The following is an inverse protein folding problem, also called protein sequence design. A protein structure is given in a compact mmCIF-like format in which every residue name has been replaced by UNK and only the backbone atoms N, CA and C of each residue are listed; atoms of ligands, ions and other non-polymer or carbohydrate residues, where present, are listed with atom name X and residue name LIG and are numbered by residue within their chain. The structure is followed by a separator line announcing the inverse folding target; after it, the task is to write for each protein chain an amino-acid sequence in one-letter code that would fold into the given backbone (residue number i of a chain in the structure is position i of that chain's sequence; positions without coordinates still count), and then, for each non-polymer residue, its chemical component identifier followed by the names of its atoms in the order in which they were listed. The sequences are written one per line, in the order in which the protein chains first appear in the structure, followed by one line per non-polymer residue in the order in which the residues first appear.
data_IF_726744550295
#
_entry.id   IF_726744550295
#
_cell.length_a   1.000
_cell.length_b   1.000
_cell.length_c   1.000
_cell.angle_alpha   90.00
_cell.angle_beta   90.00
_cell.angle_gamma   90.00
#
_symmetry.space_group_name_H-M   'P 1'
#
loop_
_entity.id
_entity.type
_entity.pdbx_description
1 polymer ?
#
# COMPACT_ATOMS: atom_id res chain seq x y z
N UNK A 1 16.29 -19.73 -4.79
CA UNK A 1 15.03 -18.92 -5.60
C UNK A 1 13.65 -19.71 -5.88
N UNK A 2 12.76 -19.05 -5.71
CA UNK A 2 11.50 -20.53 -6.16
C UNK A 2 11.07 -19.28 -7.16
N UNK A 3 10.69 -20.33 -8.68
CA UNK A 3 10.15 -19.80 -9.72
C UNK A 3 8.69 -19.09 -9.28
N UNK A 4 8.47 -17.55 -9.29
CA UNK A 4 7.41 -16.98 -9.14
C UNK A 4 6.51 -17.32 -10.14
N UNK A 5 5.50 -17.74 -9.98
CA UNK A 5 4.27 -18.08 -10.86
C UNK A 5 3.69 -16.84 -11.21
N UNK A 6 3.80 -16.01 -12.37
CA UNK A 6 3.47 -15.59 -13.16
C UNK A 6 1.85 -15.33 -13.05
N UNK A 7 1.52 -14.44 -12.37
CA UNK A 7 0.52 -13.86 -13.24
C UNK A 7 0.19 -13.71 -14.04
N UNK A 8 -0.62 -14.07 -14.93
CA UNK A 8 -1.06 -13.62 -16.39
C UNK A 8 -1.61 -12.09 -16.22
N UNK A 9 -0.85 -11.28 -17.10
CA UNK A 9 -1.67 -9.75 -17.16
C UNK A 9 -2.86 -9.82 -17.76
N UNK A 10 -3.83 -10.79 -18.05
CA UNK A 10 -5.06 -10.53 -18.12
C UNK A 10 -6.21 -10.47 -17.31
N UNK A 11 -5.90 -9.92 -15.89
CA UNK A 11 -6.61 -10.44 -15.02
C UNK A 11 -6.93 -8.66 -14.88
N UNK A 12 -7.60 -7.99 -15.98
CA UNK A 12 -8.56 -7.09 -15.52
C UNK A 12 -9.00 -6.71 -14.00
N UNK A 13 -8.83 -5.89 -13.45
CA UNK A 13 -10.18 -5.50 -12.59
C UNK A 13 -11.34 -5.20 -12.71
N UNK A 14 -12.60 -6.25 -12.27
CA UNK A 14 -13.94 -5.81 -12.40
C UNK A 14 -14.48 -4.73 -11.65
N UNK A 15 -14.53 -3.84 -11.17
CA UNK A 15 -14.90 -2.60 -10.28
C UNK A 15 -16.66 -2.45 -10.74
N UNK A 16 -17.34 -3.21 -10.91
CA UNK A 16 -18.65 -3.42 -11.26
C UNK A 16 -19.34 -3.25 -10.20
N UNK A 17 -18.80 -4.54 -9.38
CA UNK A 17 -19.62 -5.01 -8.07
C UNK A 17 -19.09 -4.21 -7.12
N UNK A 18 -18.21 -3.39 -7.50
CA UNK A 18 -17.55 -2.70 -5.90
C UNK A 18 -18.41 -1.36 -5.55
N UNK A 19 -19.20 -1.10 -4.85
CA UNK A 19 -19.86 0.31 -4.97
C UNK A 19 -18.73 0.96 -4.23
N UNK A 20 -19.02 2.44 -4.18
CA UNK A 20 -17.91 3.48 -3.33
C UNK A 20 -17.75 3.50 -2.12
N UNK A 21 -18.38 2.59 -1.17
CA UNK A 21 -18.20 2.55 0.23
C UNK A 21 -17.20 1.55 0.30
N UNK A 22 -17.02 0.26 -0.60
CA UNK A 22 -16.06 -0.53 -1.07
C UNK A 22 -14.92 0.40 -1.57
N UNK A 23 -14.84 1.21 -2.38
CA UNK A 23 -13.72 1.52 -2.59
C UNK A 23 -13.21 2.75 -1.82
N UNK A 24 -13.58 3.35 -1.02
CA UNK A 24 -13.71 3.84 0.14
C UNK A 24 -12.44 3.42 1.18
N UNK A 25 -13.61 2.44 1.55
CA UNK A 25 -12.46 1.30 2.76
C UNK A 25 -11.10 0.78 1.77
N UNK A 26 -11.32 0.50 0.68
CA UNK A 26 -10.06 -0.34 0.07
C UNK A 26 -8.91 1.37 -0.09
N UNK A 27 -9.00 2.29 -0.50
CA UNK A 27 -8.40 3.65 -0.06
C UNK A 27 -8.25 3.75 0.93
N UNK A 28 -8.66 3.90 2.08
CA UNK A 28 -8.03 3.78 3.74
C UNK A 28 -7.11 2.88 4.07
N UNK A 29 -7.31 1.82 3.24
CA UNK A 29 -6.61 0.35 3.67
C UNK A 29 -5.26 0.61 2.86
N UNK A 30 -5.59 1.32 1.61
CA UNK A 30 -3.96 1.56 1.11
C UNK A 30 -3.45 2.49 1.40
N UNK A 31 -3.93 3.68 2.20
CA UNK A 31 -3.34 4.75 2.63
C UNK A 31 -2.56 4.42 4.07
N UNK A 32 -3.45 3.31 4.63
CA UNK A 32 -2.77 2.73 6.10
C UNK A 32 -1.30 1.90 5.57
N UNK A 33 -1.88 0.73 5.17
CA UNK A 33 -0.72 -0.31 4.48
C UNK A 33 -0.33 -0.32 3.62
N UNK A 34 -1.28 -0.27 2.26
CA UNK A 34 -0.36 0.02 1.09
C UNK A 34 0.81 0.63 0.58
N UNK A 35 1.07 0.21 -0.48
CA UNK A 35 2.47 0.85 -1.50
C UNK A 35 2.10 0.65 -2.79
N UNK A 36 2.50 2.00 -3.57
CA UNK A 36 2.37 1.80 -4.93
C UNK A 36 4.37 2.07 -5.14
N UNK A 37 4.81 0.99 -5.66
CA UNK A 37 6.29 1.28 -6.34
C UNK A 37 6.15 0.74 -7.84
N UNK A 38 7.15 1.33 -8.51
CA UNK A 38 8.08 1.06 -9.67
C UNK A 38 8.83 -0.20 -9.23
N UNK A 39 8.52 -1.62 -10.27
CA UNK A 39 9.11 -2.70 -10.19
C UNK A 39 10.53 -2.70 -11.49
N UNK A 40 11.83 -2.50 -10.96
CA UNK A 40 12.63 -2.64 -11.96
C UNK A 40 12.10 -3.78 -13.41
N UNK A 41 11.12 -4.98 -12.81
CA UNK A 41 11.26 -6.04 -13.86
C UNK A 41 9.93 -5.59 -14.11
N UNK A 42 9.09 -5.95 -13.18
CA UNK A 42 7.22 -5.91 -13.60
C UNK A 42 6.73 -4.29 -13.84
N UNK A 43 7.57 -3.60 -13.90
CA UNK A 43 6.95 -2.23 -14.11
C UNK A 43 5.82 -1.65 -12.92
N UNK A 44 4.49 -0.82 -12.73
CA UNK A 44 4.01 -0.29 -11.64
C UNK A 44 3.60 -1.48 -11.29
N UNK A 45 3.58 -1.71 -9.84
CA UNK A 45 3.24 -2.32 -8.98
C UNK A 45 2.35 -1.92 -7.70
N UNK A 46 1.23 -2.39 -7.23
CA UNK A 46 0.91 -1.70 -6.21
C UNK A 46 0.18 -3.18 -4.83
N UNK A 47 1.32 -3.01 -3.66
CA UNK A 47 1.04 -4.31 -2.57
C UNK A 47 0.23 -3.83 -1.35
N UNK A 48 -0.19 -4.46 -0.47
CA UNK A 48 -0.90 -4.25 0.81
C UNK A 48 -0.14 -5.30 1.82
N UNK A 49 0.44 -5.10 2.23
CA UNK A 49 1.38 -5.84 3.73
C UNK A 49 0.27 -6.25 4.85
N UNK A 50 0.21 -7.27 5.15
CA UNK A 50 -0.34 -7.45 6.40
C UNK A 50 0.53 -8.87 7.34
N UNK A 51 0.81 -8.66 8.49
CA UNK A 51 1.39 -9.39 9.40
C UNK A 51 -0.04 -11.20 9.73
N UNK A 52 0.86 -12.27 10.08
CA UNK A 52 0.35 -13.35 9.97
C UNK A 52 -1.29 -13.10 10.65
N UNK A 53 -1.25 -12.43 11.00
CA UNK A 53 -2.88 -12.80 12.00
C UNK A 53 -3.57 -11.64 11.16
N UNK A 54 -3.15 -10.53 10.00
CA UNK A 54 -4.14 -9.72 9.31
C UNK A 54 -4.63 -10.07 8.15
N UNK A 55 -3.81 -11.46 7.46
CA UNK A 55 -3.81 -12.05 5.98
C UNK A 55 -5.47 -12.49 5.18
N UNK A 56 -6.50 -12.68 6.44
CA UNK A 56 -7.49 -12.70 5.56
C UNK A 56 -8.25 -11.80 4.84
N UNK A 57 -7.83 -10.39 5.51
CA UNK A 57 -8.14 -9.12 4.29
C UNK A 57 -7.47 -9.41 2.62
N UNK A 58 -6.09 -9.83 2.84
CA UNK A 58 -5.22 -10.30 2.02
C UNK A 58 -6.25 -11.08 1.11
N UNK A 59 -7.10 -12.19 1.35
CA UNK A 59 -7.87 -13.37 0.78
C UNK A 59 -9.18 -12.50 0.38
N UNK A 60 -9.42 -11.94 0.73
CA UNK A 60 -10.57 -10.94 0.00
C UNK A 60 -10.70 -10.38 -0.72
N UNK A 61 -9.44 -9.40 -0.64
CA UNK A 61 -9.03 -8.18 -1.49
C UNK A 61 -9.08 -8.86 -3.11
N UNK A 62 -7.81 -10.33 -2.62
CA UNK A 62 -7.48 -11.22 -3.90
C UNK A 62 -9.23 -11.95 -4.85
N UNK A 63 -9.83 -12.32 -4.20
CA UNK A 63 -11.38 -12.21 -4.42
C UNK A 63 -12.10 -11.19 -5.65
N UNK A 64 -11.86 -10.33 -4.64
CA UNK A 64 -12.79 -8.85 -5.28
C UNK A 64 -12.01 -8.17 -6.07
N UNK A 65 -10.77 -8.35 -6.02
CA UNK A 65 -9.67 -7.07 -7.05
C UNK A 65 -8.48 -8.51 -7.52
N UNK A 66 -8.90 -9.58 -7.96
CA UNK A 66 -7.61 -10.56 -8.47
C UNK A 66 -6.67 -10.55 -7.61
N UNK A 67 -5.45 -10.67 -8.56
CA UNK A 67 -4.18 -10.37 -8.10
C UNK A 67 -3.69 -11.87 -7.50
N UNK A 68 -2.18 -11.60 -6.91
CA UNK A 68 -1.81 -12.58 -6.55
C UNK A 68 -1.21 -12.31 -4.79
N UNK A 69 -1.21 -13.08 -4.09
CA UNK A 69 -0.79 -13.30 -2.72
C UNK A 69 0.95 -13.76 -2.48
N UNK A 70 1.46 -13.26 -2.00
CA UNK A 70 3.02 -13.65 -1.71
C UNK A 70 3.41 -13.56 -0.31
N UNK A 71 4.22 -14.97 0.49
CA UNK A 71 5.15 -14.68 1.52
C UNK A 71 6.14 -13.80 1.32
N UNK A 72 6.19 -12.55 2.26
CA UNK A 72 7.66 -12.22 2.80
C UNK A 72 8.42 -12.70 3.32
N UNK A 73 9.71 -12.91 2.50
CA UNK A 73 10.25 -13.77 4.07
C UNK A 73 11.41 -12.28 4.59
N UNK A 74 10.71 -12.24 6.09
CA UNK A 74 11.65 -11.32 7.10
C UNK A 74 13.35 -11.68 6.64
N UNK A 75 13.69 -10.11 6.51
CA UNK A 75 15.05 -9.43 6.38
C UNK A 75 15.92 -10.21 7.63
N UNK A 76 15.12 -10.58 8.65
CA UNK A 76 15.88 -10.69 10.47
C UNK A 76 15.41 -11.42 10.48
N UNK A 77 15.75 -12.03 11.50
CA UNK A 77 14.94 -13.33 12.67
C UNK A 77 14.05 -12.97 13.55
N UNK A 78 14.21 -11.51 13.91
CA UNK A 78 13.42 -10.83 14.84
C UNK A 78 11.99 -10.10 13.84
N UNK A 79 11.83 -10.11 12.85
CA UNK A 79 10.58 -9.31 11.91
C UNK A 79 9.49 -10.82 11.90
N UNK A 80 8.57 -10.01 12.11
CA UNK A 80 6.99 -10.70 11.80
C UNK A 80 7.33 -11.48 10.06
N UNK A 81 6.90 -12.91 10.04
CA UNK A 81 6.13 -13.41 9.11
C UNK A 81 4.76 -12.20 8.72
N UNK A 82 5.11 -12.07 7.12
CA UNK A 82 4.46 -10.97 6.42
C UNK A 82 3.84 -12.09 5.14
N UNK A 83 2.63 -11.58 4.55
CA UNK A 83 1.79 -11.67 3.33
C UNK A 83 1.47 -10.42 2.93
N UNK A 84 2.38 -10.17 1.28
CA UNK A 84 1.61 -8.86 0.34
C UNK A 84 0.39 -9.35 -0.82
N UNK A 85 -0.76 -9.12 -0.69
CA UNK A 85 -1.56 -8.85 -1.42
C UNK A 85 -0.87 -7.99 -2.66
N UNK A 86 -0.71 -8.52 -4.09
CA UNK A 86 -0.22 -7.46 -5.25
C UNK A 86 -1.17 -7.37 -6.64
N UNK A 87 -0.86 -6.21 -7.11
CA UNK A 87 -1.00 -6.08 -8.67
C UNK A 87 -0.01 -5.67 -9.33
N UNK A 88 -0.16 -5.98 -10.71
CA UNK A 88 0.88 -5.58 -11.53
C UNK A 88 0.60 -5.14 -12.14
N UNK A 89 1.72 -4.17 -13.32
CA UNK A 89 1.39 -3.81 -14.91
C UNK A 89 0.07 -3.31 -15.08
N UNK A 90 -1.04 -3.88 -15.89
CA UNK A 90 -2.39 -3.25 -16.65
C UNK A 90 -3.15 -3.03 -15.03
N UNK A 91 -3.43 -4.05 -14.26
CA UNK A 91 -4.27 -4.23 -13.03
C UNK A 91 -4.14 -3.44 -12.20
N UNK A 92 -2.60 -3.34 -12.27
CA UNK A 92 -1.99 -1.71 -10.89
C UNK A 92 -2.48 -0.50 -11.39
N UNK A 93 -2.44 -0.42 -12.81
CA UNK A 93 -2.85 0.65 -13.33
C UNK A 93 -4.15 1.19 -13.31
N UNK A 94 -5.14 0.08 -13.34
CA UNK A 94 -6.49 0.35 -13.59
C UNK A 94 -6.66 0.33 -12.23
N UNK A 95 -6.08 -0.34 -11.32
CA UNK A 95 -6.28 0.12 -9.51
C UNK A 95 -5.89 1.64 -9.00
N UNK A 96 -4.87 2.04 -9.60
CA UNK A 96 -4.50 3.44 -9.39
C UNK A 96 -5.82 4.83 -9.88
N UNK A 97 -6.10 4.00 -10.86
CA UNK A 97 -7.28 4.81 -11.69
C UNK A 97 -8.22 5.40 -10.79
N UNK A 98 -9.14 4.51 -10.66
CA UNK A 98 -9.87 4.11 -9.69
C UNK A 98 -9.47 4.70 -8.29
N UNK A 99 -9.04 4.14 -7.47
CA UNK A 99 -8.74 3.85 -5.82
C UNK A 99 -8.07 5.74 -5.93
N UNK A 100 -7.42 5.94 -6.54
CA UNK A 100 -6.59 7.55 -6.59
C UNK A 100 -7.24 8.43 -6.57
N UNK A 101 -9.02 8.92 -6.30
CA UNK A 101 -10.20 9.39 -5.61
C UNK A 101 -10.28 9.25 -4.43
N UNK A 102 -10.03 7.98 -3.85
CA UNK A 102 -10.35 7.18 -2.43
C UNK A 102 -9.39 7.09 -1.72
N UNK A 103 -8.34 8.11 -2.20
CA UNK A 103 -7.20 8.25 -1.10
C UNK A 103 -6.40 9.51 -0.96
N UNK A 104 -6.61 9.93 0.30
CA UNK A 104 -6.16 10.74 0.25
C UNK A 104 -4.22 11.07 0.52
N UNK A 105 -3.86 10.27 1.97
CA UNK A 105 -2.45 10.06 1.85
C UNK A 105 -1.31 9.83 0.36
N UNK A 106 -1.20 8.72 -0.33
CA UNK A 106 -1.00 7.87 -1.51
C UNK A 106 -1.42 8.43 -2.65
N UNK A 107 -2.62 9.37 -2.53
CA UNK A 107 -2.82 9.99 -4.26
C UNK A 107 -2.09 10.73 -4.96
N UNK A 108 -0.84 11.20 -4.47
CA UNK A 108 -0.13 11.99 -5.60
C UNK A 108 0.83 10.56 -5.71
N UNK A 109 0.83 9.36 -5.00
CA UNK A 109 1.57 8.33 -5.74
C UNK A 109 0.98 7.39 -6.77
N UNK A 110 -0.28 7.30 -6.24
CA UNK A 110 -1.87 7.12 -7.26
C UNK A 110 -1.58 7.31 -8.57
N UNK A 111 -1.32 9.28 -8.21
CA UNK A 111 -1.63 10.06 -9.94
C UNK A 111 -0.32 9.67 -10.48
N UNK A 112 1.11 9.76 -10.07
CA UNK A 112 2.34 9.32 -10.48
C UNK A 112 1.95 8.10 -11.21
N UNK A 113 1.63 7.01 -10.51
CA UNK A 113 1.29 5.51 -10.69
C UNK A 113 0.43 5.43 -12.22
N UNK A 114 -0.53 6.16 -12.50
CA UNK A 114 -1.31 6.53 -13.55
C UNK A 114 -0.46 7.50 -14.74
N UNK A 115 -0.18 8.25 -14.40
CA UNK A 115 0.81 9.05 -15.44
C UNK A 115 2.00 7.99 -16.16
N UNK A 116 2.16 6.76 -15.27
CA UNK A 116 3.24 5.67 -16.17
C UNK A 116 2.74 5.34 -17.26
N UNK A 117 1.71 5.56 -17.76
CA UNK A 117 1.36 4.86 -19.11
C UNK A 117 1.48 5.32 -20.20
N UNK A 118 2.69 4.29 -20.73
CA UNK A 118 2.83 3.49 -22.28
C UNK A 118 3.02 4.70 -23.73
N UNK A 119 3.92 4.52 -24.16
CA UNK A 119 4.91 5.07 -25.48
C UNK A 119 5.28 4.07 -25.70
N UNK A 120 6.34 3.69 -24.86
CA UNK A 120 7.34 2.27 -25.81
C UNK A 120 7.84 1.49 -25.20
N UNK A 121 7.55 1.43 -23.66
CA UNK A 121 8.32 0.50 -23.19
C UNK A 121 8.18 -1.30 -22.83
N UNK A 122 6.49 -1.38 -22.42
CA UNK A 122 5.76 -2.70 -22.57
C UNK A 122 5.76 -3.50 -23.99
N UNK A 123 5.84 -2.45 -25.02
CA UNK A 123 5.94 -3.19 -26.26
C UNK A 123 7.36 -3.88 -26.64
N UNK A 124 8.43 -3.30 -25.76
CA UNK A 124 9.45 -4.27 -26.08
C UNK A 124 9.84 -5.60 -25.35
N UNK A 125 9.20 -5.80 -24.06
CA UNK A 125 9.12 -7.12 -23.56
C UNK A 125 8.41 -7.98 -23.93
N UNK A 126 7.07 -7.68 -24.36
CA UNK A 126 5.94 -8.41 -24.58
C UNK A 126 5.89 -8.97 -26.53
N UNK A 127 6.93 -8.89 -27.31
CA UNK A 127 6.30 -9.33 -28.98
C UNK A 127 6.76 -11.08 -28.26
N UNK A 128 5.61 -11.62 -28.48
CA UNK A 128 5.88 -13.36 -28.34
C UNK A 128 6.67 -13.66 -29.99
N UNK A 129 7.91 -13.86 -29.61
CA UNK A 129 8.56 -14.10 -30.91
C UNK A 129 7.84 -15.82 -30.99
N UNK A 130 6.95 -15.75 -32.38
CA UNK A 130 6.58 -16.73 -32.62
C UNK A 130 7.06 -18.24 -32.24
N UNK A 131 6.40 -18.85 -31.82
CA UNK A 131 7.29 -20.09 -31.43
C UNK A 131 7.55 -21.31 -32.72
N UNK A 132 8.47 -20.35 -33.23
CA UNK A 132 9.12 -21.30 -34.22
C UNK A 132 10.64 -22.47 -33.46
N UNK A 133 9.72 -23.44 -33.04
CA UNK A 133 10.09 -24.67 -32.55
C UNK A 133 11.17 -24.02 -31.30
N UNK A 134 10.66 -24.98 -30.28
CA UNK A 134 11.62 -26.07 -29.03
C UNK A 134 13.13 -25.23 -28.67
N UNK A 135 13.38 -24.62 -27.81
CA UNK A 135 14.66 -24.16 -26.66
C UNK A 135 15.40 -22.94 -27.08
N UNK A 136 15.70 -22.32 -26.03
CA UNK A 136 15.88 -21.36 -26.31
C UNK A 136 15.23 -20.02 -27.23
N UNK A 137 14.26 -19.50 -26.57
CA UNK A 137 13.87 -18.36 -27.03
C UNK A 137 14.78 -16.66 -26.70
N UNK A 138 15.52 -16.61 -28.02
CA UNK A 138 16.30 -15.70 -28.12
C UNK A 138 15.74 -14.02 -27.92
N UNK A 139 15.72 -13.27 -26.82
CA UNK A 139 14.72 -12.52 -27.00
C UNK A 139 15.80 -11.06 -27.75
N UNK A 140 15.09 -10.09 -28.68
CA UNK A 140 16.22 -9.47 -29.38
C UNK A 140 15.79 -7.78 -28.66
N UNK A 141 16.48 -7.76 -27.43
CA UNK A 141 16.62 -6.71 -26.65
C UNK A 141 17.36 -5.50 -27.39
N UNK A 142 16.22 -4.49 -27.44
CA UNK A 142 17.31 -3.75 -28.26
C UNK A 142 18.02 -2.60 -26.81
N UNK A 143 19.15 -2.96 -25.95
CA UNK A 143 19.62 -2.69 -25.21
C UNK A 143 19.17 -1.28 -24.70
N UNK A 144 19.91 -0.26 -25.88
CA UNK A 144 19.79 1.02 -25.55
C UNK A 144 18.06 1.29 -24.81
N UNK A 145 17.29 0.95 -25.67
CA UNK A 145 16.01 1.11 -24.98
C UNK A 145 15.93 0.56 -23.90
N UNK A 146 16.19 -0.24 -23.27
CA UNK A 146 16.07 -1.08 -22.19
C UNK A 146 16.80 -0.04 -21.05
N UNK A 147 17.97 0.12 -21.45
CA UNK A 147 19.34 1.40 -20.21
C UNK A 147 18.27 2.54 -20.23
N UNK A 148 17.69 3.26 -21.24
CA UNK A 148 16.84 4.37 -21.03
C UNK A 148 15.37 4.43 -20.06
N UNK A 149 14.98 3.05 -20.20
CA UNK A 149 14.06 2.34 -19.37
C UNK A 149 14.32 1.70 -17.95
N UNK A 150 15.44 1.35 -17.61
CA UNK A 150 15.74 0.83 -16.43
C UNK A 150 16.28 2.44 -15.53
N UNK A 151 16.58 3.52 -16.20
CA UNK A 151 16.85 4.93 -15.76
C UNK A 151 15.53 5.49 -15.18
N UNK A 152 14.85 5.28 -16.43
CA UNK A 152 13.25 6.12 -15.91
C UNK A 152 12.43 5.32 -14.67
N UNK A 153 12.50 3.82 -14.82
CA UNK A 153 12.13 3.32 -13.60
C UNK A 153 12.19 3.68 -12.56
N UNK A 154 14.63 3.64 -12.33
CA UNK A 154 14.60 3.89 -11.00
C UNK A 154 14.45 5.83 -10.69
N UNK A 155 14.25 6.00 -11.78
CA UNK A 155 13.48 8.08 -11.29
C UNK A 155 12.40 8.24 -10.68
N UNK A 156 11.88 7.24 -11.45
CA UNK A 156 10.72 7.07 -10.91
C UNK A 156 9.73 6.43 -9.21
N UNK A 157 10.98 5.74 -8.97
CA UNK A 157 10.77 4.51 -7.75
C UNK A 157 11.61 5.86 -6.61
N UNK A 158 12.58 6.60 -7.14
CA UNK A 158 13.17 7.50 -6.24
C UNK A 158 12.11 8.83 -5.98
N UNK A 159 11.20 8.84 -7.17
CA UNK A 159 10.24 10.26 -6.71
C UNK A 159 8.92 9.62 -5.70
N UNK A 160 8.34 8.20 -6.05
CA UNK A 160 7.45 7.30 -5.82
C UNK A 160 8.16 7.48 -3.82
N UNK A 161 9.36 7.14 -3.57
CA UNK A 161 9.84 7.01 -2.30
C UNK A 161 9.36 8.73 -1.90
N UNK A 162 10.17 9.57 -1.94
CA UNK A 162 9.81 10.86 -1.93
C UNK A 162 8.50 11.27 -1.96
N UNK A 163 7.59 11.12 -2.09
CA UNK A 163 6.45 11.50 -2.32
C UNK A 163 5.93 10.86 -0.60
N UNK A 164 6.19 9.64 0.17
CA UNK A 164 6.41 9.63 1.04
C UNK A 164 6.57 9.65 2.51
N UNK A 165 7.06 11.08 1.89
CA UNK A 165 8.11 12.44 3.25
C UNK A 165 7.21 13.76 3.13
N UNK A 166 6.51 14.18 1.65
CA UNK A 166 5.77 15.51 1.69
C UNK A 166 4.47 15.55 2.58
N UNK A 167 4.80 16.16 3.26
CA UNK A 167 3.51 16.47 3.87
C UNK A 167 2.12 17.06 3.01
N UNK A 168 1.36 15.71 3.53
CA UNK A 168 0.12 15.92 2.53
C UNK A 168 -0.71 17.14 2.62
N UNK A 169 -1.76 17.02 2.23
CA UNK A 169 -3.16 18.33 1.78
C UNK A 169 -3.75 18.68 3.43
N UNK A 170 -4.26 20.07 3.31
CA UNK A 170 -4.66 20.38 4.83
C UNK A 170 -5.54 19.67 5.73
N UNK A 171 -5.61 20.25 7.24
CA UNK A 171 -6.38 20.05 8.41
C UNK A 171 -7.73 19.90 8.14
N UNK A 172 -7.92 20.27 6.88
CA UNK A 172 -9.86 19.93 6.46
C UNK A 172 -10.10 19.70 5.99
N UNK A 173 -10.25 18.33 6.41
CA UNK A 173 -10.51 17.36 5.22
C UNK A 173 -12.05 16.47 6.34
N UNK A 174 -12.80 16.24 5.64
CA UNK A 174 -13.84 15.49 6.48
C UNK A 174 -14.01 13.51 5.64
N UNK A 175 -13.35 12.83 6.37
CA UNK A 175 -13.13 11.52 6.15
C UNK A 175 -14.41 10.85 5.97
N UNK A 176 -14.70 10.06 4.80
CA UNK A 176 -15.70 8.88 4.97
C UNK A 176 -15.59 7.93 6.11
N UNK A 177 -16.90 7.48 6.48
CA UNK A 177 -16.59 6.51 7.48
C UNK A 177 -16.50 4.92 6.85
N UNK A 178 -16.38 4.98 5.59
CA UNK A 178 -15.81 3.68 4.90
C UNK A 178 -14.31 3.78 4.63
N UNK A 179 -13.83 4.79 4.46
CA UNK A 179 -12.76 5.28 4.55
C UNK A 179 -12.20 5.20 5.59
N UNK A 180 -13.00 5.75 7.02
CA UNK A 180 -12.24 5.58 8.17
C UNK A 180 -12.05 4.01 8.98
N UNK A 181 -13.31 3.37 8.35
CA UNK A 181 -12.91 2.00 8.72
C UNK A 181 -11.86 1.30 8.40
N UNK A 182 -11.49 1.62 6.49
CA UNK A 182 -10.35 0.38 5.90
C UNK A 182 -9.23 1.25 6.62
N UNK A 183 -9.00 1.81 6.67
CA UNK A 183 -7.73 2.87 7.28
C UNK A 183 -7.51 2.07 9.38
N UNK A 184 -8.91 2.35 9.73
CA UNK A 184 -8.15 1.42 11.05
C UNK A 184 -7.84 -0.24 10.83
N UNK A 185 -8.68 -0.92 9.56
CA UNK A 185 -8.23 -1.95 9.96
C UNK A 185 -7.01 -2.37 9.17
N UNK A 186 -6.41 -1.16 8.39
CA UNK A 186 -4.97 -1.04 8.09
C UNK A 186 -3.99 -1.05 9.23
N UNK A 187 -4.19 0.67 10.26
CA UNK A 187 -3.15 1.38 10.91
C UNK A 187 -3.81 1.02 12.44
N UNK A 188 -5.13 0.51 12.51
CA UNK A 188 -5.46 0.50 14.21
C UNK A 188 -5.16 0.00 15.24
N UNK A 189 -5.47 -0.42 15.71
CA UNK A 189 -4.89 -1.06 16.91
C UNK A 189 -5.98 -0.56 18.21
N UNK A 190 -6.65 -1.75 18.64
CA UNK A 190 -7.81 -2.55 19.94
C UNK A 190 -6.84 -3.16 20.58
N UNK A 191 -6.66 -2.70 21.96
CA UNK A 191 -6.15 -3.39 23.09
C UNK A 191 -6.95 -2.78 24.57
N UNK A 192 -6.94 -3.85 25.36
CA UNK A 192 -7.04 -3.71 26.36
C UNK A 192 -5.84 -3.82 27.56
N UNK A 193 -5.74 -2.21 28.21
CA UNK A 193 -4.71 -2.30 29.94
C UNK A 193 -5.44 -2.33 30.95
N UNK A 194 -5.05 -3.86 31.33
CA UNK A 194 -5.06 -3.31 33.14
C UNK A 194 -6.62 -3.71 33.07
N UNK A 195 -7.08 -3.94 34.49
CA UNK A 195 -8.26 -4.21 34.54
C UNK A 195 -9.54 -3.91 33.86
N UNK A 196 -9.47 -2.72 32.84
CA UNK A 196 -11.06 -2.23 32.27
C UNK A 196 -10.76 -0.99 31.32
N UNK A 197 -9.58 -0.87 31.37
CA UNK A 197 -9.70 0.04 30.20
C UNK A 197 -9.51 -0.28 28.73
N UNK A 198 -9.94 0.36 27.72
CA UNK A 198 -10.06 -0.49 26.15
C UNK A 198 -9.44 0.59 25.91
N UNK A 199 -8.35 0.47 24.70
CA UNK A 199 -7.46 1.69 24.66
C UNK A 199 -7.75 1.09 22.73
N UNK A 200 -8.15 2.12 22.19
CA UNK A 200 -8.06 2.45 20.63
C UNK A 200 -7.00 3.19 20.31
N UNK A 201 -6.16 2.85 19.39
CA UNK A 201 -5.27 3.68 18.54
C UNK A 201 -5.06 3.86 17.14
N UNK A 202 -5.02 4.50 16.33
CA UNK A 202 -4.22 4.34 15.41
C UNK A 202 -3.34 4.80 15.27
N UNK A 203 -1.89 4.61 14.62
CA UNK A 203 -0.60 5.03 14.58
C UNK A 203 -0.47 5.75 13.01
N UNK A 204 0.43 6.83 12.82
CA UNK A 204 0.31 7.51 12.13
C UNK A 204 2.00 8.49 11.87
N UNK A 205 2.62 8.53 10.79
CA UNK A 205 3.61 9.74 10.49
C UNK A 205 2.98 10.63 9.97
N UNK A 206 1.64 11.17 9.24
CA UNK A 206 0.90 12.17 8.82
C UNK A 206 0.14 13.11 10.22
N UNK A 207 0.12 13.78 10.93
CA UNK A 207 -0.69 14.54 11.81
C UNK A 207 -1.96 15.09 11.56
N UNK A 208 -2.02 15.03 10.26
CA UNK A 208 -3.25 15.63 9.94
C UNK A 208 -4.50 14.75 9.65
N UNK A 209 -4.14 13.41 9.82
CA UNK A 209 -4.83 12.28 9.46
C UNK A 209 -5.52 11.70 11.07
N UNK A 210 -4.52 12.11 11.73
CA UNK A 210 -4.93 12.13 13.47
C UNK A 210 -6.04 13.26 14.19
N UNK A 211 -5.29 14.51 13.26
CA UNK A 211 -6.29 15.40 13.85
C UNK A 211 -7.61 15.23 12.89
N UNK A 212 -7.61 14.75 11.81
CA UNK A 212 -9.46 14.45 11.56
C UNK A 212 -9.81 13.41 12.21
N UNK A 213 -9.52 12.47 12.18
CA UNK A 213 -9.98 11.17 13.50
C UNK A 213 -10.04 11.68 14.70
N UNK A 214 -9.48 12.56 15.63
CA UNK A 214 -9.43 13.27 16.84
C UNK A 214 -11.23 14.35 16.31
N UNK A 215 -11.14 14.93 15.14
CA UNK A 215 -12.14 16.19 15.48
C UNK A 215 -13.47 15.06 15.58
N UNK A 216 -12.94 14.28 14.45
CA UNK A 216 -14.31 13.03 14.33
C UNK A 216 -15.09 12.60 15.49
N UNK A 217 -13.82 12.14 16.35
CA UNK A 217 -14.26 10.74 17.34
C UNK A 217 -13.75 11.53 18.91
N UNK A 218 -13.45 12.70 18.99
CA UNK A 218 -12.63 13.28 19.76
C UNK A 218 -11.14 12.31 20.40
N UNK A 219 -10.66 12.34 21.50
CA UNK A 219 -9.50 11.93 22.25
C UNK A 219 -8.00 13.14 21.92
N UNK A 220 -7.10 12.39 22.47
CA UNK A 220 -5.67 13.07 22.51
C UNK A 220 -4.77 12.59 21.37
N UNK A 221 -4.09 13.62 20.95
CA UNK A 221 -3.10 13.10 19.78
C UNK A 221 -1.73 13.31 20.84
N UNK A 222 -1.18 12.28 20.97
CA UNK A 222 0.38 12.08 21.15
C UNK A 222 1.81 11.90 20.30
N UNK A 223 2.95 12.43 20.25
CA UNK A 223 3.36 11.91 19.03
C UNK A 223 4.59 11.39 19.98
N UNK A 224 4.54 10.31 19.62
CA UNK A 224 5.96 9.58 20.17
C UNK A 224 7.44 9.90 20.21
N UNK A 225 8.05 10.15 21.06
CA UNK A 225 9.46 10.68 20.94
C UNK A 225 10.39 10.01 20.47
N UNK A 226 10.27 8.84 20.58
CA UNK A 226 11.91 8.06 19.78
C UNK A 226 10.70 7.64 18.15
N UNK A 227 9.97 7.22 17.94
CA UNK A 227 9.78 7.08 16.38
C UNK A 227 8.95 8.56 15.68
N UNK A 228 9.00 9.26 16.17
CA UNK A 228 8.16 10.65 15.56
C UNK A 228 6.82 10.20 15.58
N UNK A 229 5.99 9.17 15.60
CA UNK A 229 4.77 8.97 15.76
C UNK A 229 3.71 9.08 15.78
N UNK A 230 2.88 10.07 15.34
CA UNK A 230 1.67 10.04 16.02
C UNK A 230 0.77 9.29 16.18
N UNK A 231 -0.64 9.08 17.66
CA UNK A 231 -1.23 7.97 17.96
C UNK A 231 -2.25 9.13 18.45
N UNK A 232 -3.52 8.43 18.14
CA UNK A 232 -4.66 9.29 18.44
C UNK A 232 -5.25 7.89 19.63
N UNK A 233 -5.76 8.64 20.67
CA UNK A 233 -6.54 7.77 21.78
C UNK A 233 -7.51 8.44 22.07
N UNK A 234 -8.76 7.59 22.15
CA UNK A 234 -10.20 7.79 22.71
C UNK A 234 -9.86 8.83 24.17
N UNK A 235 -10.89 9.47 24.68
CA UNK A 235 -11.33 10.62 25.79
C UNK A 235 -11.53 9.28 26.90
N UNK A 236 -11.68 7.87 26.89
CA UNK A 236 -11.99 7.05 27.89
C UNK A 236 -10.52 6.23 28.39
N UNK A 237 -9.40 6.56 27.20
CA UNK A 237 -8.02 6.02 27.83
C UNK A 237 -7.21 6.90 28.99
N UNK A 238 -7.16 6.37 29.86
CA UNK A 238 -6.12 6.59 30.60
C UNK A 238 -5.50 7.24 29.51
N UNK A 239 -4.23 8.18 29.84
CA UNK A 239 -3.07 8.88 29.47
C UNK A 239 -2.15 8.00 29.98
N UNK A 240 -1.34 6.54 29.48
CA UNK A 240 0.25 5.92 29.62
C UNK A 240 1.25 6.14 28.87
N UNK A 241 1.14 7.33 29.91
CA UNK A 241 2.69 7.79 29.02
C UNK A 241 3.58 6.74 29.03
N UNK A 242 4.19 5.54 28.47
CA UNK A 242 5.30 4.85 28.27
C UNK A 242 6.12 5.55 28.99
N UNK A 243 7.01 5.63 29.26
CA UNK A 243 8.11 6.85 29.71
C UNK A 243 9.07 5.49 29.95
N UNK A 244 10.33 5.22 28.89
CA UNK A 244 11.11 4.62 28.68
C UNK A 244 11.97 4.44 30.02
N UNK A 245 11.18 3.50 30.43
CA UNK A 245 12.21 2.86 31.74
C UNK A 245 12.83 1.68 31.14
N UNK A 246 13.95 2.24 31.06
CA UNK A 246 15.05 0.53 31.02
C UNK A 246 14.97 -0.54 32.22
N UNK A 247 14.38 -1.72 31.95
CA UNK A 247 14.36 -2.53 33.27
C UNK A 247 15.43 -2.94 33.17
N UNK A 248 16.41 -2.65 34.22
CA UNK A 248 17.56 -3.34 34.76
C UNK A 248 17.58 -5.24 35.28
#
# INVERSE_FOLDING_TARGET
MRAGVYVRDKDIIDWAGVNDDLRWWIGGHMDADGCVRMCPVNGLMVRIGKAENGWHCLVWLKKLLKGAIYDSTPENETEQAMREWCLRGQAALNFCRVIKDYCFLKKPQLIKGCEFVFGELWMVQMKPVAATNRSTGVYIENPVKEDEARARRKRLEIELSAMKHVEHLPIDIELPKPYIAGFVDGDGHLGASGSSAQCHAVSQKYIAICEALKREYGGSIWRNPTTGVFQSLPMSSAVFVVTSGRCG
#
